data_IF_507697630695
#
_entry.id   IF_507697630695
#
_cell.length_a   1.000
_cell.length_b   1.000
_cell.length_c   1.000
_cell.angle_alpha   90.00
_cell.angle_beta   90.00
_cell.angle_gamma   90.00
#
_symmetry.space_group_name_H-M   'P 1'
#
loop_
_entity.id
_entity.type
_entity.pdbx_description
1 polymer ?
#
# COMPACT_ATOMS: atom_id res chain seq x y z
N UNK A 1 41.55 -29.53 13.82
CA UNK A 1 40.26 -29.63 14.37
C UNK A 1 39.68 -28.39 13.87
N UNK A 2 39.48 -27.94 12.90
CA UNK A 2 38.29 -27.23 11.96
C UNK A 2 36.72 -27.26 11.81
N UNK A 3 36.35 -26.64 12.74
CA UNK A 3 34.43 -26.85 12.60
C UNK A 3 33.93 -25.76 12.48
N UNK A 4 33.68 -25.17 10.87
CA UNK A 4 32.45 -24.67 10.53
C UNK A 4 31.73 -23.44 11.83
N UNK A 5 31.68 -22.41 11.05
CA UNK A 5 30.05 -22.62 10.03
C UNK A 5 30.32 -20.96 8.95
N UNK A 6 29.89 -21.66 7.78
CA UNK A 6 29.57 -21.27 6.57
C UNK A 6 28.29 -20.53 6.81
N UNK A 7 28.04 -19.13 6.78
CA UNK A 7 26.89 -18.70 6.95
C UNK A 7 26.01 -18.94 5.31
N UNK A 8 25.20 -19.70 5.28
CA UNK A 8 24.47 -19.70 3.86
C UNK A 8 23.88 -18.50 3.59
N UNK A 9 24.01 -17.61 2.80
CA UNK A 9 23.11 -16.38 2.00
C UNK A 9 21.81 -17.14 1.89
N UNK A 10 20.70 -16.91 2.63
CA UNK A 10 19.47 -17.38 2.00
C UNK A 10 19.14 -16.88 1.18
N UNK A 11 18.74 -16.97 0.16
CA UNK A 11 18.18 -15.69 -0.98
C UNK A 11 16.65 -15.50 -0.76
N UNK A 12 16.74 -14.36 -0.38
CA UNK A 12 15.51 -13.89 0.03
C UNK A 12 14.72 -13.80 -1.34
N UNK A 13 13.51 -13.86 -1.79
CA UNK A 13 12.74 -14.07 -2.70
C UNK A 13 12.69 -12.27 -3.11
N UNK A 14 12.77 -12.21 -4.36
CA UNK A 14 12.27 -11.71 -5.22
C UNK A 14 11.43 -10.94 -5.30
N UNK A 15 12.07 -9.78 -3.89
CA UNK A 15 10.37 -9.07 -4.06
C UNK A 15 10.15 -7.92 -4.87
N UNK A 16 10.05 -8.23 -6.39
CA UNK A 16 9.98 -7.45 -7.74
C UNK A 16 8.53 -7.42 -7.43
N UNK A 17 7.59 -6.43 -7.16
CA UNK A 17 6.20 -5.95 -7.18
C UNK A 17 5.35 -6.34 -8.44
N UNK A 18 4.90 -7.39 -8.95
CA UNK A 18 4.05 -7.59 -9.82
C UNK A 18 3.20 -6.76 -10.26
N UNK A 19 3.49 -5.60 -11.41
CA UNK A 19 2.25 -5.15 -11.40
C UNK A 19 2.58 -3.73 -12.44
N UNK A 20 3.54 -3.27 -12.94
CA UNK A 20 3.73 -1.87 -13.09
C UNK A 20 3.66 -1.74 -14.98
N UNK A 21 2.50 -2.70 -15.25
CA UNK A 21 2.18 -2.48 -16.65
C UNK A 21 1.22 -0.90 -17.06
N UNK A 22 1.23 -0.03 -17.45
CA UNK A 22 0.11 1.20 -17.27
C UNK A 22 -1.18 0.66 -17.71
N UNK A 23 -2.18 0.95 -17.33
CA UNK A 23 -3.72 0.52 -17.81
C UNK A 23 -4.03 1.34 -19.07
N UNK A 24 -4.77 0.63 -19.40
CA UNK A 24 -5.79 0.73 -20.92
C UNK A 24 -6.62 2.34 -19.82
N UNK A 25 -6.61 3.16 -21.19
CA UNK A 25 -7.47 4.14 -20.65
C UNK A 25 -8.97 4.08 -20.75
N UNK A 26 -10.17 3.93 -19.93
CA UNK A 26 -11.57 4.02 -20.26
C UNK A 26 -12.16 4.18 -21.95
N UNK A 27 -11.76 5.03 -22.35
CA UNK A 27 -11.99 5.57 -24.08
C UNK A 27 -11.41 4.48 -24.63
N UNK A 28 -10.62 3.49 -24.52
CA UNK A 28 -9.93 2.57 -25.23
C UNK A 28 -11.04 1.30 -25.34
N UNK A 29 -12.19 1.36 -24.96
CA UNK A 29 -13.09 0.69 -25.10
C UNK A 29 -13.19 -0.57 -25.56
N UNK A 30 -12.99 -0.73 -27.12
CA UNK A 30 -12.91 -1.64 -27.74
C UNK A 30 -11.87 -2.26 -27.72
N UNK A 31 -10.63 -1.95 -27.09
CA UNK A 31 -9.66 -2.98 -26.48
C UNK A 31 -9.78 -3.74 -25.15
N UNK A 32 -10.07 -2.89 -24.42
CA UNK A 32 -10.83 -3.63 -23.28
C UNK A 32 -11.81 -5.09 -23.19
N UNK A 33 -12.91 -4.53 -24.47
CA UNK A 33 -13.72 -5.49 -24.69
C UNK A 33 -12.85 -6.75 -25.21
N UNK A 34 -12.20 -6.47 -25.94
CA UNK A 34 -11.45 -7.64 -26.99
C UNK A 34 -10.30 -8.27 -26.12
N UNK A 35 -9.40 -7.47 -25.32
CA UNK A 35 -8.84 -8.57 -24.53
C UNK A 35 -9.50 -9.25 -22.83
N UNK A 36 -10.68 -8.59 -23.10
CA UNK A 36 -10.98 -9.50 -21.92
C UNK A 36 -12.02 -10.60 -22.71
N UNK A 37 -12.55 -10.70 -24.09
CA UNK A 37 -13.15 -11.69 -24.39
C UNK A 37 -11.94 -12.61 -24.53
N UNK A 38 -10.67 -12.62 -24.88
CA UNK A 38 -9.45 -13.36 -25.00
C UNK A 38 -9.12 -13.85 -23.80
N UNK A 39 -9.45 -13.24 -22.79
CA UNK A 39 -9.29 -13.79 -21.71
C UNK A 39 -10.39 -15.12 -21.32
N UNK A 40 -11.96 -14.17 -21.29
CA UNK A 40 -12.28 -15.91 -21.62
C UNK A 40 -12.56 -16.75 -22.30
N UNK A 41 -12.13 -16.84 -23.59
CA UNK A 41 -11.78 -17.57 -24.67
C UNK A 41 -10.73 -18.53 -24.12
N UNK A 42 -9.51 -18.27 -23.28
CA UNK A 42 -7.96 -18.55 -23.56
C UNK A 42 -7.96 -19.17 -21.83
N UNK A 43 -8.41 -18.46 -21.18
CA UNK A 43 -7.68 -18.99 -19.79
C UNK A 43 -8.21 -20.40 -19.86
N UNK A 44 -6.96 -21.03 -19.40
CA UNK A 44 -7.09 -22.80 -19.58
C UNK A 44 -6.51 -23.11 -17.62
N UNK A 45 -7.04 -23.99 -17.20
CA UNK A 45 -6.64 -24.75 -16.03
C UNK A 45 -6.55 -25.96 -16.07
N UNK A 46 -5.46 -27.36 -15.79
CA UNK A 46 -5.45 -28.35 -16.42
C UNK A 46 -5.21 -28.58 -17.55
N UNK A 47 -5.54 -27.83 -19.03
CA UNK A 47 -5.63 -27.92 -20.20
C UNK A 47 -7.42 -28.02 -20.53
N UNK A 48 -7.70 -27.43 -19.70
CA UNK A 48 -9.37 -26.85 -19.68
C UNK A 48 -9.62 -25.39 -19.71
N UNK A 49 -10.51 -24.97 -20.90
CA UNK A 49 -11.07 -24.07 -20.82
C UNK A 49 -11.83 -23.69 -20.02
N UNK A 50 -11.43 -22.79 -18.72
CA UNK A 50 -11.74 -22.57 -17.37
C UNK A 50 -13.18 -22.25 -17.46
N UNK A 51 -13.58 -21.28 -17.74
CA UNK A 51 -14.66 -19.84 -18.16
C UNK A 51 -16.21 -20.73 -19.13
N UNK A 52 -15.10 -20.90 -20.16
CA UNK A 52 -16.10 -21.95 -20.80
C UNK A 52 -17.03 -23.63 -20.58
N UNK A 53 -16.01 -23.96 -19.48
CA UNK A 53 -16.48 -25.52 -18.67
C UNK A 53 -17.53 -24.91 -18.09
N UNK A 54 -17.09 -24.08 -16.87
CA UNK A 54 -18.09 -23.32 -15.55
C UNK A 54 -19.76 -22.54 -16.63
N UNK A 55 -19.50 -21.39 -17.35
CA UNK A 55 -20.77 -21.07 -18.01
C UNK A 55 -21.39 -22.01 -19.19
N UNK A 56 -20.99 -23.27 -19.77
CA UNK A 56 -21.63 -24.40 -20.11
C UNK A 56 -22.80 -25.29 -19.44
N UNK A 57 -22.16 -25.24 -17.76
CA UNK A 57 -22.88 -25.90 -16.65
C UNK A 57 -23.80 -24.83 -16.39
N UNK A 58 -23.28 -23.54 -15.97
CA UNK A 58 -24.77 -22.37 -15.78
C UNK A 58 -25.74 -22.16 -16.49
N UNK A 59 -25.46 -22.00 -17.65
CA UNK A 59 -26.45 -22.38 -18.93
C UNK A 59 -27.53 -23.35 -19.14
N UNK A 60 -27.24 -24.20 -18.08
CA UNK A 60 -28.20 -25.60 -18.05
C UNK A 60 -29.09 -25.09 -16.93
N UNK A 61 -28.85 -24.00 -16.18
CA UNK A 61 -29.79 -23.95 -14.68
C UNK A 61 -30.07 -22.40 -15.37
N UNK A 62 -30.30 -21.63 -16.55
CA UNK A 62 -30.34 -20.63 -17.26
C UNK A 62 -29.61 -19.47 -16.71
N UNK A 63 -28.89 -19.66 -15.25
CA UNK A 63 -27.75 -18.52 -14.95
C UNK A 63 -26.78 -17.95 -15.53
N UNK A 64 -26.92 -16.71 -16.03
CA UNK A 64 -26.26 -15.65 -16.68
C UNK A 64 -24.80 -15.19 -16.36
N UNK A 65 -25.30 -14.98 -14.96
CA UNK A 65 -24.30 -13.94 -14.00
C UNK A 65 -22.70 -14.39 -14.14
N UNK A 66 -21.62 -13.52 -14.30
CA UNK A 66 -20.23 -13.80 -14.24
C UNK A 66 -19.28 -13.44 -13.20
N UNK A 67 -18.98 -14.36 -12.52
CA UNK A 67 -18.36 -14.44 -11.32
C UNK A 67 -16.16 -14.64 -11.90
N UNK A 68 -15.47 -13.62 -11.90
CA UNK A 68 -14.03 -14.07 -12.74
C UNK A 68 -13.18 -13.67 -11.39
N UNK A 69 -12.56 -14.20 -11.21
CA UNK A 69 -11.37 -14.51 -10.33
C UNK A 69 -10.34 -13.20 -10.64
N UNK A 70 -9.92 -12.34 -10.02
CA UNK A 70 -8.63 -11.36 -10.41
C UNK A 70 -7.51 -11.98 -10.14
N UNK A 71 -7.20 -12.95 -10.20
CA UNK A 71 -5.74 -13.60 -10.34
C UNK A 71 -6.01 -14.17 -11.50
N UNK A 72 -6.49 -14.62 -11.90
CA UNK A 72 -6.85 -15.30 -13.25
C UNK A 72 -7.11 -14.45 -14.74
N UNK A 73 -7.18 -13.24 -13.97
CA UNK A 73 -6.90 -12.17 -15.23
C UNK A 73 -5.69 -11.57 -15.15
N UNK A 74 -4.98 -11.43 -13.85
CA UNK A 74 -3.54 -10.76 -13.72
C UNK A 74 -2.49 -11.90 -14.45
N UNK A 75 -3.06 -12.72 -14.11
CA UNK A 75 -2.23 -14.27 -15.05
C UNK A 75 -2.07 -14.87 -16.26
N UNK A 76 -3.24 -14.02 -16.57
CA UNK A 76 -3.42 -13.74 -18.72
C UNK A 76 -3.23 -12.69 -18.74
N UNK A 77 -3.65 -11.80 -18.47
CA UNK A 77 -3.47 -10.19 -19.23
C UNK A 77 -3.12 -9.51 -17.96
N UNK A 78 -2.15 -8.92 -17.74
CA UNK A 78 -1.68 -8.27 -16.15
C UNK A 78 -1.96 -6.31 -16.69
N UNK A 79 -2.34 -6.02 -17.91
CA UNK A 79 -2.74 -5.01 -18.62
C UNK A 79 -4.05 -4.65 -17.98
N UNK A 80 -4.79 -5.62 -18.45
CA UNK A 80 -6.14 -5.85 -18.21
C UNK A 80 -6.51 -5.83 -17.55
N UNK A 81 -5.74 -6.36 -16.32
CA UNK A 81 -6.11 -6.38 -14.85
C UNK A 81 -5.88 -5.55 -13.61
N UNK A 82 -4.68 -4.92 -14.05
CA UNK A 82 -4.73 -3.03 -14.06
C UNK A 82 -5.64 -2.38 -14.40
N UNK A 83 -5.87 -2.15 -15.63
CA UNK A 83 -7.16 -1.55 -15.92
C UNK A 83 -8.43 -1.36 -15.20
N UNK A 84 -8.61 -2.54 -15.04
CA UNK A 84 -9.62 -3.40 -14.21
C UNK A 84 -10.28 -2.92 -13.06
N UNK A 85 -8.84 -2.94 -11.89
CA UNK A 85 -8.05 -2.71 -10.91
C UNK A 85 -8.66 -1.29 -10.54
N UNK A 86 -7.64 -0.18 -11.46
CA UNK A 86 -8.24 0.92 -11.47
C UNK A 86 -9.48 1.44 -11.84
N UNK A 87 -10.02 1.48 -13.02
CA UNK A 87 -11.22 2.00 -13.52
C UNK A 87 -12.60 1.08 -13.12
N UNK A 88 -12.84 -0.47 -12.69
CA UNK A 88 -13.68 -1.18 -12.69
C UNK A 88 -15.36 -0.24 -12.76
N UNK A 89 -15.44 0.40 -12.04
CA UNK A 89 -16.51 1.12 -12.41
C UNK A 89 -17.13 2.05 -13.58
N UNK A 90 -16.22 2.70 -14.42
CA UNK A 90 -16.19 2.98 -15.93
C UNK A 90 -16.03 1.76 -16.49
N UNK A 91 -15.41 0.36 -16.68
CA UNK A 91 -15.20 -0.07 -17.96
C UNK A 91 -16.42 -1.63 -17.52
N UNK A 92 -17.18 -1.24 -16.67
CA UNK A 92 -18.15 -2.54 -16.39
C UNK A 92 -18.61 -2.82 -17.70
N UNK A 93 -19.56 -1.79 -18.84
CA UNK A 93 -20.32 -2.18 -19.64
C UNK A 93 -19.74 -2.86 -20.69
N UNK A 94 -18.12 -2.34 -20.79
CA UNK A 94 -17.84 -2.81 -21.94
C UNK A 94 -17.04 -4.36 -21.25
N UNK A 95 -17.13 -4.88 -20.41
CA UNK A 95 -17.08 -6.51 -19.62
C UNK A 95 -18.20 -7.16 -19.85
N UNK A 96 -19.34 -6.52 -19.43
CA UNK A 96 -20.55 -7.05 -19.91
C UNK A 96 -20.72 -7.35 -21.35
N UNK A 97 -20.48 -6.42 -22.24
CA UNK A 97 -20.14 -6.49 -23.91
C UNK A 97 -20.01 -7.78 -24.29
N UNK A 98 -18.53 -7.89 -23.50
CA UNK A 98 -17.37 -9.01 -24.33
C UNK A 98 -18.02 -10.21 -23.59
N UNK A 99 -18.60 -9.90 -22.37
CA UNK A 99 -19.41 -11.63 -21.13
C UNK A 99 -20.09 -11.76 -22.30
N UNK A 100 -20.86 -11.05 -23.06
CA UNK A 100 -22.26 -11.28 -23.69
C UNK A 100 -21.84 -11.95 -24.84
N UNK A 101 -20.85 -11.61 -25.53
CA UNK A 101 -20.33 -12.21 -26.91
C UNK A 101 -19.79 -13.39 -26.90
N UNK A 102 -18.89 -13.66 -25.45
CA UNK A 102 -18.57 -15.21 -24.73
C UNK A 102 -19.73 -15.81 -24.73
N UNK A 103 -20.61 -16.02 -24.36
CA UNK A 103 -21.39 -16.09 -23.98
C UNK A 103 -22.33 -16.59 -25.27
N UNK A 104 -22.75 -16.16 -25.85
CA UNK A 104 -23.64 -16.48 -27.23
C UNK A 104 -22.33 -17.41 -27.98
N UNK A 105 -20.98 -17.06 -28.32
CA UNK A 105 -20.36 -17.60 -29.23
C UNK A 105 -19.90 -19.06 -29.10
N UNK A 106 -19.54 -19.07 -27.40
CA UNK A 106 -18.55 -20.48 -26.78
C UNK A 106 -19.62 -21.01 -26.85
N UNK A 107 -20.36 -20.77 -25.39
CA UNK A 107 -21.53 -21.31 -24.50
C UNK A 107 -23.05 -21.87 -25.88
N UNK A 108 -23.54 -20.96 -26.73
CA UNK A 108 -24.42 -20.95 -27.05
C UNK A 108 -26.16 -20.40 -25.78
N UNK A 109 -25.30 -19.33 -25.17
CA UNK A 109 -26.56 -19.01 -24.30
C UNK A 109 -26.39 -17.31 -24.29
N UNK A 110 -27.75 -16.69 -24.26
CA UNK A 110 -28.46 -15.65 -24.38
C UNK A 110 -28.22 -15.24 -23.06
N UNK A 111 -28.31 -14.27 -22.78
CA UNK A 111 -28.81 -13.09 -21.07
C UNK A 111 -28.61 -11.46 -21.84
N UNK A 112 -29.60 -11.29 -21.57
CA UNK A 112 -29.86 -10.01 -21.40
C UNK A 112 -29.21 -8.80 -20.44
N UNK A 113 -29.69 -9.05 -19.00
CA UNK A 113 -28.89 -8.65 -17.88
C UNK A 113 -27.85 -9.83 -17.38
N UNK A 114 -26.50 -9.65 -17.95
CA UNK A 114 -25.73 -10.00 -17.49
C UNK A 114 -24.78 -9.00 -16.56
N UNK A 115 -24.52 -9.92 -15.36
CA UNK A 115 -23.66 -9.03 -14.42
C UNK A 115 -22.26 -9.62 -14.12
N UNK A 116 -21.33 -8.56 -14.56
CA UNK A 116 -19.79 -9.62 -14.33
C UNK A 116 -19.19 -8.75 -12.85
N UNK A 117 -19.24 -10.32 -12.36
CA UNK A 117 -18.47 -9.74 -10.99
C UNK A 117 -17.00 -10.17 -11.03
N UNK A 118 -15.93 -9.28 -10.54
CA UNK A 118 -14.48 -9.22 -10.19
C UNK A 118 -14.46 -9.85 -8.61
N UNK A 119 -14.02 -11.28 -8.39
CA UNK A 119 -13.98 -11.65 -7.07
C UNK A 119 -12.26 -11.67 -6.93
N UNK A 120 -12.14 -11.14 -5.49
CA UNK A 120 -10.69 -10.99 -4.92
C UNK A 120 -10.05 -10.20 -5.74
N UNK A 121 -10.98 -8.80 -6.38
CA UNK A 121 -10.20 -7.48 -6.72
C UNK A 121 -9.44 -6.94 -5.55
N UNK A 122 -7.75 -7.06 -5.56
CA UNK A 122 -7.07 -5.46 -4.83
C UNK A 122 -8.16 -4.55 -4.43
N UNK A 123 -8.43 -4.26 -3.26
CA UNK A 123 -9.01 -2.81 -3.42
C UNK A 123 -8.15 -1.88 -4.19
N UNK A 124 -8.32 -0.62 -4.79
CA UNK A 124 -7.62 0.14 -4.94
C UNK A 124 -6.98 0.98 -3.62
N UNK A 125 -5.71 0.66 -3.93
CA UNK A 125 -5.01 1.39 -2.46
C UNK A 125 -5.60 2.84 -2.77
N UNK A 126 -6.11 3.11 -1.63
CA UNK A 126 -6.85 4.13 -0.91
C UNK A 126 -5.86 5.21 -0.12
N UNK A 127 -5.32 6.08 -1.16
CA UNK A 127 -4.32 6.71 -0.03
C UNK A 127 -5.33 7.93 0.43
N UNK A 128 -5.03 8.64 1.63
CA UNK A 128 -5.28 9.73 2.43
C UNK A 128 -4.13 10.38 3.03
N UNK A 129 -3.88 12.09 3.25
CA UNK A 129 -3.20 12.30 3.54
C UNK A 129 -2.92 12.24 5.34
N UNK A 130 -1.95 11.91 5.57
CA UNK A 130 -1.87 11.50 7.03
C UNK A 130 -2.90 12.41 7.99
N UNK A 131 -2.89 14.01 7.80
CA UNK A 131 -2.87 14.31 8.34
C UNK A 131 -4.97 14.31 8.82
N UNK A 132 -5.17 14.19 7.57
CA UNK A 132 -6.98 13.64 7.34
C UNK A 132 -7.13 12.48 8.05
N UNK A 133 -6.36 11.93 7.75
CA UNK A 133 -6.82 10.44 8.35
C UNK A 133 -6.86 10.40 10.15
N UNK A 134 -5.70 11.03 10.37
CA UNK A 134 -5.51 11.16 12.47
C UNK A 134 -6.79 11.93 12.30
N UNK A 135 -7.40 12.70 11.69
CA UNK A 135 -8.64 13.44 12.27
C UNK A 135 -9.91 13.21 12.26
N UNK A 136 -9.67 11.57 11.84
CA UNK A 136 -10.74 10.37 11.69
C UNK A 136 -11.00 9.99 13.12
N UNK A 137 -11.96 9.69 13.71
CA UNK A 137 -12.41 9.47 15.21
C UNK A 137 -12.23 8.25 15.68
N UNK A 138 -11.29 6.85 14.90
CA UNK A 138 -11.30 6.27 15.13
C UNK A 138 -10.14 6.09 14.98
N UNK A 139 -8.96 6.57 14.42
CA UNK A 139 -7.94 6.59 13.91
C UNK A 139 -6.51 7.63 14.30
N UNK A 140 -6.83 7.92 15.51
CA UNK A 140 -5.85 9.01 16.45
C UNK A 140 -4.75 8.32 16.48
N UNK A 141 -3.59 9.30 16.50
CA UNK A 141 -2.31 8.58 16.61
C UNK A 141 -2.26 8.39 17.77
N UNK A 142 -2.61 9.04 19.29
CA UNK A 142 -2.83 8.66 20.17
C UNK A 142 -4.24 9.03 21.79
N UNK A 143 -4.36 8.37 22.55
CA UNK A 143 -5.74 8.55 23.44
C UNK A 143 -5.16 8.50 24.69
N UNK A 144 -6.01 9.00 25.50
CA UNK A 144 -5.71 9.28 26.81
C UNK A 144 -7.12 7.89 28.15
N UNK A 145 -6.34 7.42 28.91
CA UNK A 145 -6.48 5.84 29.38
C UNK A 145 -6.18 6.45 30.73
N UNK A 146 -6.87 5.98 31.73
CA UNK A 146 -6.75 5.70 33.29
C UNK A 146 -6.59 4.62 33.22
N UNK A 147 -5.15 4.54 34.09
CA UNK A 147 -4.70 3.19 34.93
C UNK A 147 -5.49 3.44 35.99
N UNK A 148 -5.74 2.03 36.79
CA UNK A 148 -6.47 2.01 37.93
C UNK A 148 -5.73 1.29 38.77
N UNK A 149 -5.30 1.75 39.90
CA UNK A 149 -4.32 0.89 41.63
C UNK A 149 -5.24 0.94 42.52
N UNK A 150 -5.52 -0.31 42.98
CA UNK A 150 -6.77 -0.16 43.66
C UNK A 150 -7.63 0.90 43.34
N UNK A 151 -7.81 1.94 44.84
CA UNK A 151 -8.49 3.14 44.74
C UNK A 151 -8.21 4.12 44.36
N UNK A 152 -7.18 4.51 43.30
CA UNK A 152 -6.63 5.19 42.93
C UNK A 152 -6.16 5.12 40.98
N UNK A 153 -6.73 6.22 40.60
CA UNK A 153 -6.48 6.29 39.04
C UNK A 153 -4.95 7.46 38.72
N UNK A 154 -4.84 7.14 37.55
CA UNK A 154 -3.97 8.06 36.99
C UNK A 154 -4.59 7.98 35.61
N UNK A 155 -4.86 9.36 35.20
CA UNK A 155 -4.79 9.58 33.65
C UNK A 155 -3.74 9.46 33.07
N UNK A 156 -3.25 8.70 31.87
CA UNK A 156 -2.39 9.04 30.77
C UNK A 156 -2.62 9.21 29.63
N UNK A 157 -1.48 9.68 29.12
CA UNK A 157 -1.54 9.16 27.64
C UNK A 157 -0.97 8.05 27.01
N UNK A 158 -1.43 7.20 25.83
CA UNK A 158 -0.90 6.34 25.15
C UNK A 158 -1.10 6.10 23.68
N UNK A 159 -0.30 5.17 22.78
CA UNK A 159 -0.71 5.21 21.43
C UNK A 159 -1.16 4.56 21.62
N UNK A 160 -1.91 5.01 20.45
CA UNK A 160 -2.83 3.91 19.18
C UNK A 160 -1.97 2.49 18.17
N UNK A 161 -2.51 1.40 18.59
CA UNK A 161 -2.12 0.70 17.03
C UNK A 161 -1.46 1.51 15.89
N UNK A 162 -2.96 2.20 15.17
CA UNK A 162 -2.92 2.53 14.20
C UNK A 162 -1.20 3.82 14.06
N UNK A 163 -1.34 4.11 15.08
CA UNK A 163 -0.40 5.23 15.04
C UNK A 163 1.01 5.06 15.09
N UNK A 164 0.89 4.01 16.08
CA UNK A 164 2.37 3.10 15.95
C UNK A 164 2.54 2.32 14.61
N UNK A 165 2.06 1.95 14.25
CA UNK A 165 2.51 1.16 12.45
C UNK A 165 2.38 2.32 11.60
N UNK A 166 1.58 3.60 12.12
CA UNK A 166 1.91 4.29 10.49
C UNK A 166 3.12 4.77 10.94
N UNK A 167 3.95 5.16 12.34
CA UNK A 167 4.72 5.82 12.75
C UNK A 167 6.11 5.16 12.37
N UNK A 168 6.11 3.46 12.51
CA UNK A 168 6.99 3.03 12.14
C UNK A 168 7.33 2.56 10.61
N UNK A 169 5.64 2.72 9.98
CA UNK A 169 5.87 2.45 8.55
C UNK A 169 6.79 3.85 7.90
N UNK A 170 6.41 5.12 8.34
CA UNK A 170 7.42 6.56 8.04
C UNK A 170 8.45 6.03 8.21
N UNK A 171 9.15 5.41 9.36
CA UNK A 171 10.47 5.60 9.69
C UNK A 171 10.91 4.50 8.89
N UNK A 172 10.32 2.93 8.71
CA UNK A 172 10.75 2.30 7.50
C UNK A 172 10.84 2.93 6.04
N UNK A 173 10.43 4.03 6.18
CA UNK A 173 10.34 4.23 4.67
C UNK A 173 11.59 5.40 4.10
N UNK A 174 11.57 6.14 5.80
CA UNK A 174 12.66 7.04 5.25
C UNK A 174 13.92 5.97 5.15
N UNK A 175 14.51 5.09 5.99
CA UNK A 175 15.56 4.61 5.91
C UNK A 175 15.90 3.69 4.61
N UNK A 176 14.31 3.08 4.59
CA UNK A 176 14.96 1.86 3.33
C UNK A 176 14.81 3.17 1.65
N UNK A 177 14.15 4.49 1.63
CA UNK A 177 14.83 5.43 0.86
C UNK A 177 16.34 5.82 0.74
N UNK A 178 16.86 6.07 2.15
CA UNK A 178 18.32 6.02 2.40
C UNK A 178 19.18 4.92 2.08
N UNK A 179 18.98 3.35 2.21
CA UNK A 179 19.75 2.46 1.77
C UNK A 179 19.96 2.54 0.42
N UNK A 180 18.48 3.09 -0.57
CA UNK A 180 18.29 2.95 -1.82
C UNK A 180 19.03 4.12 -2.59
N UNK A 181 20.13 5.25 -1.42
CA UNK A 181 20.62 6.34 -2.20
C UNK A 181 19.70 7.75 -2.30
N UNK A 182 18.45 7.69 -1.83
CA UNK A 182 17.59 8.38 -1.77
C UNK A 182 17.22 9.11 -0.91
N UNK A 183 17.01 10.36 -0.54
CA UNK A 183 16.60 11.42 0.81
C UNK A 183 15.71 12.43 0.52
N UNK A 184 14.61 13.05 1.22
CA UNK A 184 14.27 14.40 0.79
C UNK A 184 15.15 15.21 1.55
N UNK A 185 15.76 15.36 2.02
CA UNK A 185 17.00 16.22 3.11
C UNK A 185 15.97 17.10 3.95
N UNK A 186 15.03 16.75 4.07
CA UNK A 186 13.81 17.37 5.43
C UNK A 186 13.03 18.41 4.68
N UNK A 187 12.60 18.52 3.42
CA UNK A 187 11.80 19.18 2.38
C UNK A 187 10.66 18.42 2.12
N UNK A 188 10.14 18.19 3.35
CA UNK A 188 8.73 17.65 3.52
C UNK A 188 7.94 17.57 5.00
N UNK A 189 7.04 17.72 4.87
CA UNK A 189 6.18 18.29 6.08
C UNK A 189 4.70 16.96 6.16
N UNK A 190 4.06 17.00 7.50
CA UNK A 190 3.22 16.03 7.62
C UNK A 190 1.98 15.91 6.73
N UNK A 191 2.01 16.94 5.79
CA UNK A 191 0.92 17.61 4.50
C UNK A 191 1.42 16.26 3.28
N UNK A 192 2.64 16.19 3.47
CA UNK A 192 3.27 15.36 2.36
C UNK A 192 3.41 13.66 2.63
N UNK A 193 2.75 13.77 3.48
CA UNK A 193 2.75 11.77 3.99
C UNK A 193 1.12 11.22 3.44
N UNK A 194 1.11 10.58 2.78
CA UNK A 194 -0.02 10.05 2.52
C UNK A 194 -0.09 8.39 3.17
N UNK A 195 -1.49 7.87 3.52
CA UNK A 195 -1.56 6.25 3.92
C UNK A 195 -2.56 5.88 3.49
N UNK A 196 -2.11 4.53 3.23
CA UNK A 196 -2.65 3.34 2.51
C UNK A 196 -4.33 3.14 3.55
N UNK A 197 -5.19 3.15 3.73
CA UNK A 197 -6.09 3.02 4.11
C UNK A 197 -6.36 1.35 4.71
N UNK A 198 -5.98 0.92 3.34
CA UNK A 198 -6.18 -0.65 3.74
C UNK A 198 -5.16 -1.32 4.74
N UNK A 199 -4.04 -0.58 4.61
CA UNK A 199 -2.46 -1.75 4.91
C UNK A 199 -1.83 -0.53 5.82
N UNK A 200 -2.34 0.43 6.34
CA UNK A 200 -1.33 1.46 6.47
C UNK A 200 -0.19 1.83 5.96
N UNK A 201 0.43 1.53 5.12
CA UNK A 201 1.70 1.49 4.23
C UNK A 201 1.66 2.86 4.03
N UNK A 202 2.85 3.83 4.44
CA UNK A 202 3.19 5.33 3.78
C UNK A 202 3.95 5.53 2.87
N UNK A 203 3.52 6.46 2.28
CA UNK A 203 3.96 7.43 1.05
C UNK A 203 4.81 8.77 1.35
N UNK A 204 5.55 9.09 0.96
CA UNK A 204 5.97 10.97 0.80
C UNK A 204 6.18 11.29 -0.46
N UNK A 205 5.06 12.29 -0.42
CA UNK A 205 4.59 12.61 -1.64
C UNK A 205 5.15 14.20 -2.42
N UNK A 206 6.79 14.23 -2.10
CA UNK A 206 7.77 14.47 -2.60
C UNK A 206 8.96 14.34 -3.54
N UNK A 207 9.64 14.55 -3.68
CA UNK A 207 10.54 14.55 -5.34
C UNK A 207 11.80 14.05 -4.05
N UNK A 208 13.20 13.28 -4.42
CA UNK A 208 14.49 13.32 -3.58
C UNK A 208 14.96 14.62 -3.96
N UNK A 209 15.92 14.97 -3.13
CA UNK A 209 16.59 15.68 -2.92
C UNK A 209 18.24 15.04 -4.07
N UNK A 210 18.73 15.89 -4.58
CA UNK A 210 20.23 15.76 -5.17
C UNK A 210 20.94 14.58 -4.97
N UNK A 211 20.92 14.95 -2.93
CA UNK A 211 22.31 14.54 -2.33
C UNK A 211 21.88 13.16 -1.63
N UNK A 212 22.13 12.45 -1.42
CA UNK A 212 21.77 11.59 -0.22
C UNK A 212 23.29 10.85 0.87
N UNK A 213 23.10 11.59 1.82
CA UNK A 213 24.11 11.13 3.02
C UNK A 213 23.36 11.68 4.18
N UNK A 214 24.72 11.21 5.39
CA UNK A 214 23.87 10.97 6.61
C UNK A 214 23.47 12.31 7.03
N UNK A 215 23.65 13.50 6.70
CA UNK A 215 23.46 14.91 6.85
C UNK A 215 21.44 15.20 6.87
N UNK A 216 21.45 14.43 4.58
CA UNK A 216 20.12 14.86 4.69
C UNK A 216 19.47 13.58 5.04
N UNK A 217 19.58 12.89 5.35
CA UNK A 217 18.84 11.67 6.33
C UNK A 217 18.50 11.65 7.77
N UNK A 218 19.35 12.49 8.37
CA UNK A 218 19.49 13.33 9.42
C UNK A 218 18.03 14.04 9.59
N UNK A 219 17.84 15.39 8.55
CA UNK A 219 16.91 16.06 8.37
C UNK A 219 15.60 15.86 7.99
N UNK A 220 15.89 14.35 7.59
CA UNK A 220 14.19 13.42 7.35
C UNK A 220 13.84 13.02 8.86
N UNK A 221 14.39 12.56 9.63
CA UNK A 221 14.95 12.19 11.06
C UNK A 221 14.37 13.22 11.37
N UNK A 222 14.72 14.57 11.32
CA UNK A 222 14.17 15.59 12.09
C UNK A 222 13.13 16.10 11.75
N UNK A 223 12.52 15.96 10.54
CA UNK A 223 10.74 16.40 10.64
C UNK A 223 10.67 15.07 11.16
N UNK A 224 10.28 13.78 11.46
CA UNK A 224 9.69 13.23 12.12
C UNK A 224 9.58 13.75 13.59
N UNK A 225 10.49 13.78 14.24
CA UNK A 225 10.51 14.42 15.39
C UNK A 225 9.73 16.21 15.47
N UNK A 226 10.07 17.11 14.46
CA UNK A 226 8.84 18.83 14.65
C UNK A 226 7.36 18.65 14.40
N UNK A 227 7.44 17.69 12.96
CA UNK A 227 6.45 17.92 11.95
C UNK A 227 5.61 16.38 12.43
N UNK A 228 6.06 14.96 12.84
CA UNK A 228 5.04 14.25 13.14
C UNK A 228 4.46 13.56 14.75
N UNK A 229 5.88 13.63 15.19
CA UNK A 229 5.47 13.39 17.21
C UNK A 229 4.55 14.30 17.56
N UNK A 230 4.83 15.46 17.23
CA UNK A 230 3.61 16.41 17.89
C UNK A 230 2.63 16.31 17.83
N UNK A 231 1.71 15.48 16.52
CA UNK A 231 0.32 14.69 16.64
C UNK A 231 -0.14 14.13 18.08
N UNK A 232 1.13 13.23 18.07
CA UNK A 232 0.67 11.56 19.43
C UNK A 232 0.62 12.37 20.60
N UNK A 233 0.77 14.17 20.74
CA UNK A 233 0.08 15.25 21.98
C UNK A 233 -1.34 14.90 22.20
N UNK A 234 -1.58 14.24 23.44
CA UNK A 234 -3.33 14.39 23.29
C UNK A 234 -3.62 15.07 25.18
N UNK A 235 -4.17 15.77 25.50
CA UNK A 235 -4.57 16.26 26.66
C UNK A 235 -3.21 17.14 27.15
N UNK A 236 -2.24 17.75 26.15
CA UNK A 236 -1.52 18.46 26.47
C UNK A 236 0.12 17.55 26.83
N UNK A 237 -0.34 16.87 27.21
CA UNK A 237 0.76 15.16 26.87
C UNK A 237 1.45 14.72 26.17
N UNK A 238 2.11 13.70 25.95
CA UNK A 238 3.19 13.10 25.04
C UNK A 238 2.78 11.50 25.58
N UNK A 239 2.57 10.90 24.67
CA UNK A 239 2.51 9.00 25.00
C UNK A 239 4.07 9.01 26.37
N UNK A 240 3.47 8.10 27.33
CA UNK A 240 4.66 7.14 28.00
C UNK A 240 5.73 6.76 26.74
N UNK A 241 7.02 7.34 27.26
CA UNK A 241 8.21 6.66 26.09
C UNK A 241 8.40 7.71 25.25
N UNK A 242 7.60 8.38 24.60
CA UNK A 242 7.69 9.40 23.46
C UNK A 242 8.39 10.35 23.83
N UNK A 243 8.60 10.63 25.39
CA UNK A 243 9.64 11.50 25.94
C UNK A 243 10.99 11.25 25.76
N UNK A 244 11.32 10.03 25.62
CA UNK A 244 12.59 9.63 25.66
C UNK A 244 13.11 9.58 24.54
N UNK A 245 12.02 9.21 23.46
CA UNK A 245 12.36 9.25 21.87
C UNK A 245 12.55 10.29 21.25
N UNK A 246 12.03 11.57 22.01
CA UNK A 246 11.95 12.95 21.44
C UNK A 246 13.63 13.27 21.75
N UNK A 247 13.61 13.11 23.22
CA UNK A 247 14.82 13.19 23.34
C UNK A 247 16.61 12.98 23.12
N UNK A 248 16.27 11.63 22.42
CA UNK A 248 17.34 11.03 21.75
C UNK A 248 17.04 10.86 20.46
N UNK A 249 15.92 11.13 19.42
CA UNK A 249 16.38 12.22 18.01
C UNK A 249 16.60 13.74 18.30
N UNK A 250 16.24 14.05 19.04
CA UNK A 250 17.14 15.47 19.29
C UNK A 250 18.60 15.27 19.54
N UNK A 251 18.91 14.74 20.31
CA UNK A 251 20.60 14.38 20.62
C UNK A 251 21.14 13.89 19.78
N UNK A 252 20.36 12.85 18.89
CA UNK A 252 21.19 12.29 17.70
C UNK A 252 21.63 13.36 16.94
N UNK A 253 20.53 15.10 16.84
CA UNK A 253 20.75 15.96 16.19
C UNK A 253 21.54 17.03 16.62
N UNK A 254 22.35 16.78 17.97
CA UNK A 254 23.31 17.68 18.57
C UNK A 254 24.57 17.15 18.37
N UNK A 255 24.67 15.81 18.77
CA UNK A 255 26.00 14.95 18.83
C UNK A 255 26.84 15.41 17.51
N UNK A 256 26.31 15.16 16.50
CA UNK A 256 26.77 15.34 14.71
C UNK A 256 26.69 16.76 14.44
N UNK A 257 26.44 17.80 15.40
CA UNK A 257 26.89 19.13 14.65
C UNK A 257 27.96 19.51 15.60
N UNK A 258 28.36 18.52 17.02
CA UNK A 258 29.56 18.76 17.79
C UNK A 258 31.09 18.07 16.68
N UNK A 259 30.54 16.87 15.81
CA UNK A 259 31.49 16.18 14.80
C UNK A 259 31.99 17.07 13.21
N UNK A 260 31.19 17.98 13.44
CA UNK A 260 31.82 18.76 12.46
C UNK A 260 32.44 20.03 12.68
N UNK A 261 33.50 20.04 13.93
CA UNK A 261 33.93 21.10 14.41
C UNK A 261 35.43 20.43 14.42
N UNK A 262 35.64 19.48 14.18
CA UNK A 262 36.64 18.27 14.42
C UNK A 262 37.15 18.17 12.65
N UNK A 263 36.67 18.23 11.81
CA UNK A 263 37.04 18.44 10.33
C UNK A 263 37.60 19.04 9.39
N UNK A 264 37.60 20.47 10.58
CA UNK A 264 38.44 21.66 10.09
C UNK A 264 39.80 22.30 11.08
N UNK A 265 40.78 21.50 11.12
CA UNK A 265 41.84 21.94 11.60
C UNK A 265 42.93 21.72 10.39
N UNK A 266 43.76 22.63 10.14
CA UNK A 266 44.40 22.40 8.97
C UNK A 266 45.63 21.80 8.79
#
# INVERSE_FOLDING_TARGET
MEGRFACEVESQPDMSEPGNAPPLMPDQGSQIEERFLAFLKGYEVNGHKLYKTIHKALATINFGDMSINYKHLQQFDPILANTIHIFFGSVQTNLANAAKVFLKEEVGFQCENLLVKICDRPMPRSFMPLKDFWSLPEHHPSEECDIYCGETSLRITKTTPDGRIILLNLLKKIFGSFEKGNSWNGDWTIADVMVCLETYEVEIIKPFCKKCNYATMRHDILVVSTSIIPEFKCGGRFPAFFGHLDCSLRNFIIESSHCRYMEEIP
#
